data_IF_645712172264
#
_entry.id   IF_645712172264
#
_cell.length_a   1.000
_cell.length_b   1.000
_cell.length_c   1.000
_cell.angle_alpha   90.00
_cell.angle_beta   90.00
_cell.angle_gamma   90.00
#
_symmetry.space_group_name_H-M   'P 1'
#
loop_
_entity.id
_entity.type
_entity.pdbx_description
1 polymer ?
#
# COMPACT_ATOMS: atom_id res chain seq x y z
N UNK A 1 -10.87 0.78 -17.59
CA UNK A 1 -9.44 0.88 -16.82
C UNK A 1 -9.22 -0.64 -16.72
N UNK A 2 -9.89 -1.63 -16.27
CA UNK A 2 -9.68 -2.87 -16.03
C UNK A 2 -8.43 -3.54 -16.96
N UNK A 3 -9.07 -3.04 -18.52
CA UNK A 3 -8.56 -3.94 -19.84
C UNK A 3 -7.33 -3.04 -20.30
N UNK A 4 -7.03 -1.82 -19.75
CA UNK A 4 -5.56 -1.37 -20.27
C UNK A 4 -4.86 -1.19 -19.44
N UNK A 5 -4.68 -2.27 -17.89
CA UNK A 5 -3.35 -2.42 -17.39
C UNK A 5 -3.40 -3.52 -17.57
N UNK A 6 -1.87 -3.81 -17.07
CA UNK A 6 -1.09 -5.31 -16.84
C UNK A 6 -0.82 -5.17 -15.29
N UNK A 7 -1.57 -6.20 -14.50
CA UNK A 7 -1.15 -6.20 -13.31
C UNK A 7 -0.18 -6.96 -13.00
N UNK A 8 0.89 -6.63 -12.38
CA UNK A 8 1.51 -7.08 -11.41
C UNK A 8 1.62 -9.02 -10.90
N UNK A 9 2.57 -9.73 -11.65
CA UNK A 9 2.41 -10.87 -10.63
C UNK A 9 2.17 -11.48 -9.61
N UNK A 10 1.69 -12.10 -8.75
CA UNK A 10 1.29 -12.36 -7.29
C UNK A 10 0.55 -11.43 -6.62
N UNK A 11 0.83 -11.33 -5.81
CA UNK A 11 -0.24 -10.59 -4.20
C UNK A 11 0.27 -9.05 -3.87
N UNK A 12 -0.24 -8.23 -3.78
CA UNK A 12 -0.42 -7.00 -3.52
C UNK A 12 -0.36 -6.38 -1.98
N UNK A 13 0.62 -6.03 -1.41
CA UNK A 13 0.49 -5.29 0.38
C UNK A 13 0.12 -3.46 -0.35
N UNK A 14 -0.47 -3.16 0.48
CA UNK A 14 -0.70 -1.71 0.15
C UNK A 14 -0.67 -0.51 1.32
N UNK A 15 -0.37 0.15 1.31
CA UNK A 15 -0.23 0.69 3.06
C UNK A 15 0.37 2.54 2.92
N UNK A 16 0.11 2.72 3.98
CA UNK A 16 0.39 4.45 4.11
C UNK A 16 1.40 4.41 5.30
N UNK A 17 2.67 5.50 4.52
CA UNK A 17 3.53 5.65 5.48
C UNK A 17 3.73 6.49 6.80
N UNK A 18 3.70 6.63 8.03
CA UNK A 18 3.20 7.29 8.77
C UNK A 18 3.93 8.75 8.52
N UNK A 19 3.80 10.03 9.18
CA UNK A 19 4.45 11.36 8.19
C UNK A 19 5.44 11.52 9.47
N UNK A 20 6.16 10.65 10.50
CA UNK A 20 7.03 10.12 11.99
C UNK A 20 7.89 9.60 11.52
N UNK A 21 7.54 8.46 10.15
CA UNK A 21 8.40 7.38 10.26
C UNK A 21 8.09 6.28 11.31
N UNK A 22 7.61 6.41 12.08
CA UNK A 22 7.94 5.31 13.26
C UNK A 22 6.63 4.42 12.56
N UNK A 23 6.39 4.26 11.72
CA UNK A 23 5.69 3.03 10.92
C UNK A 23 4.96 3.43 9.49
N UNK A 24 4.04 1.95 9.73
CA UNK A 24 2.96 2.18 8.70
C UNK A 24 1.07 1.73 8.92
N UNK A 25 0.49 2.26 8.11
CA UNK A 25 -0.69 2.12 7.86
C UNK A 25 -1.11 0.83 7.03
N UNK A 26 -0.84 -0.05 7.29
CA UNK A 26 -1.33 -1.52 6.28
C UNK A 26 -2.98 -1.60 5.44
N UNK A 27 -3.71 -1.60 4.61
CA UNK A 27 -4.58 -1.27 4.71
C UNK A 27 -6.01 -2.62 4.52
N UNK A 28 -6.44 -2.21 4.80
CA UNK A 28 -7.90 -3.36 5.00
C UNK A 28 -8.65 -3.20 3.79
N UNK A 29 -9.48 -4.95 3.45
CA UNK A 29 -10.19 -4.56 2.32
C UNK A 29 -11.36 -3.58 2.44
N UNK A 30 -11.62 -2.72 3.83
CA UNK A 30 -12.53 -1.74 3.82
C UNK A 30 -12.07 -0.62 3.51
N UNK A 31 -10.75 -0.26 3.11
CA UNK A 31 -10.02 0.92 2.40
C UNK A 31 -10.64 1.26 1.30
N UNK A 32 -10.92 2.69 0.94
CA UNK A 32 -11.53 3.29 -0.41
C UNK A 32 -10.38 2.88 -1.53
N UNK A 33 -9.39 2.70 -0.75
CA UNK A 33 -7.68 2.44 -2.17
C UNK A 33 -7.92 1.55 -2.23
N UNK A 34 -8.37 0.58 -1.29
CA UNK A 34 -8.06 -1.40 -1.61
C UNK A 34 -9.30 -2.15 -2.49
N UNK A 35 -10.64 -1.32 -2.30
CA UNK A 35 -11.91 -1.54 -3.12
C UNK A 35 -11.70 -1.20 -4.80
N UNK A 36 -10.77 0.14 -4.57
CA UNK A 36 -10.13 0.65 -6.18
C UNK A 36 -9.65 -0.17 -6.88
N UNK A 37 -8.49 -0.74 -6.09
CA UNK A 37 -7.83 -1.72 -6.31
C UNK A 37 -8.00 -3.07 -6.50
N UNK A 38 -8.79 -4.11 -5.49
CA UNK A 38 -9.49 -4.92 -5.79
C UNK A 38 -10.88 -5.04 -7.07
N UNK A 39 -10.96 -3.81 -7.45
CA UNK A 39 -11.76 -3.46 -8.78
C UNK A 39 -10.94 -3.58 -9.56
N UNK A 40 -10.08 -3.09 -9.61
CA UNK A 40 -8.88 -3.18 -11.15
C UNK A 40 -8.52 -4.59 -11.11
N UNK A 41 -8.54 -5.70 -10.40
CA UNK A 41 -8.25 -7.06 -10.14
C UNK A 41 -6.65 -7.31 -9.62
N UNK A 42 -6.59 -6.25 -8.50
CA UNK A 42 -4.80 -6.59 -7.66
C UNK A 42 -5.80 -7.57 -6.81
N UNK A 43 -4.75 -8.71 -6.41
CA UNK A 43 -4.72 -9.50 -5.40
C UNK A 43 -4.02 -8.65 -4.17
N UNK A 44 -5.04 -8.25 -3.38
CA UNK A 44 -4.54 -8.15 -2.47
C UNK A 44 -4.19 -8.91 -0.93
N UNK A 45 -3.41 -8.68 -0.31
CA UNK A 45 -3.13 -9.26 0.79
C UNK A 45 -3.58 -8.87 2.29
N UNK A 46 -3.93 -8.99 2.89
CA UNK A 46 -4.46 -8.79 4.45
C UNK A 46 -3.11 -8.85 5.01
N UNK A 47 -3.21 -8.28 6.36
CA UNK A 47 -2.00 -8.42 7.75
C UNK A 47 -2.35 -10.11 8.42
N UNK A 48 -1.21 -10.46 8.34
CA UNK A 48 -1.64 -11.98 9.16
C UNK A 48 -2.08 -11.71 10.59
N UNK A 49 -2.30 -12.62 11.27
CA UNK A 49 -3.24 -12.35 12.58
C UNK A 49 -2.41 -12.37 13.91
N UNK A 50 -0.99 -13.28 13.51
CA UNK A 50 -0.30 -12.99 14.85
C UNK A 50 0.33 -11.43 14.47
N UNK A 51 0.26 -10.73 13.27
CA UNK A 51 0.70 -9.76 13.75
C UNK A 51 -0.14 -8.75 13.62
N UNK A 52 -1.52 -8.72 13.52
CA UNK A 52 -2.26 -7.53 13.90
C UNK A 52 -2.48 -7.42 15.62
N UNK A 53 -2.33 -8.33 16.19
CA UNK A 53 -1.80 -8.03 18.10
C UNK A 53 -3.10 -7.93 18.54
N UNK A 54 -2.79 -6.99 19.80
CA UNK A 54 -4.19 -7.04 20.60
C UNK A 54 -4.38 -5.35 20.18
N UNK A 55 -5.44 -5.73 19.17
CA UNK A 55 -6.28 -4.79 18.41
C UNK A 55 -6.68 -3.28 19.39
N UNK A 56 -6.13 -2.70 19.96
CA UNK A 56 -6.62 -1.86 21.04
C UNK A 56 -5.99 -0.27 20.54
N UNK A 57 -5.22 -0.17 19.73
CA UNK A 57 -4.63 1.05 19.12
C UNK A 57 -5.89 0.89 17.36
N UNK A 58 -6.88 1.38 17.49
CA UNK A 58 -7.30 1.33 15.72
C UNK A 58 -9.04 0.04 15.56
N UNK A 59 -9.03 -0.21 16.74
CA UNK A 59 -10.72 -0.43 17.00
C UNK A 59 -12.22 0.05 16.35
N UNK A 60 -11.77 1.28 16.28
CA UNK A 60 -12.53 2.04 15.40
C UNK A 60 -12.38 2.93 13.99
N UNK A 61 -11.32 1.98 13.96
CA UNK A 61 -10.99 2.62 12.55
C UNK A 61 -10.63 1.00 11.39
N UNK A 62 -11.71 0.78 10.59
CA UNK A 62 -11.91 -0.68 10.03
C UNK A 62 -11.25 -0.42 9.06
N UNK A 63 -10.59 0.57 8.53
CA UNK A 63 -10.29 0.99 6.86
C UNK A 63 -8.57 0.59 7.27
N UNK A 64 -7.69 0.53 8.48
CA UNK A 64 -6.40 0.51 8.78
C UNK A 64 -5.53 -0.41 9.81
N UNK A 65 -4.86 -0.92 9.60
CA UNK A 65 -4.02 -1.62 10.59
C UNK A 65 -2.73 -1.30 10.89
N UNK A 66 -2.65 -0.30 12.01
CA UNK A 66 -1.22 0.44 12.63
C UNK A 66 -0.21 -0.58 12.49
N UNK A 67 1.02 -0.81 12.17
CA UNK A 67 2.19 -1.47 12.30
C UNK A 67 3.32 -0.60 12.44
N UNK A 68 3.83 -0.83 13.59
CA UNK A 68 5.22 -0.48 14.16
C UNK A 68 6.87 -1.25 12.94
N UNK A 69 7.09 -0.16 13.07
CA UNK A 69 8.72 -0.51 11.84
C UNK A 69 9.13 -1.98 11.65
N UNK A 70 9.10 -2.84 12.65
CA UNK A 70 9.52 -4.08 13.10
C UNK A 70 8.30 -4.83 12.58
N UNK A 71 7.06 -4.54 12.46
CA UNK A 71 5.92 -5.32 11.58
C UNK A 71 5.82 -5.19 10.61
N UNK A 72 6.49 -4.06 9.92
CA UNK A 72 6.36 -3.71 8.72
C UNK A 72 6.17 -4.53 7.59
N UNK A 73 7.48 -5.66 7.31
CA UNK A 73 7.67 -6.65 7.01
C UNK A 73 6.60 -7.58 6.92
N UNK A 74 6.71 -8.26 7.91
CA UNK A 74 6.04 -9.22 8.22
C UNK A 74 3.93 -8.67 8.23
N UNK A 75 3.82 -7.53 8.60
CA UNK A 75 2.29 -7.41 8.36
C UNK A 75 1.99 -7.33 6.92
N UNK A 76 3.08 -7.23 5.89
CA UNK A 76 2.63 -6.44 4.31
C UNK A 76 3.36 -7.89 3.71
N UNK A 77 2.76 -8.95 3.37
CA UNK A 77 3.19 -10.37 2.79
C UNK A 77 3.23 -10.40 1.33
N UNK A 78 2.76 -9.02 0.83
CA UNK A 78 2.50 -9.02 -0.78
C UNK A 78 3.88 -9.08 -1.35
N UNK A 79 3.11 -9.79 -2.53
CA UNK A 79 4.56 -9.63 -3.76
C UNK A 79 5.09 -8.38 -4.41
N UNK A 80 4.37 -7.66 -4.40
CA UNK A 80 4.39 -6.51 -4.81
C UNK A 80 3.57 -5.47 -3.50
N UNK A 81 4.15 -3.97 -3.54
CA UNK A 81 4.27 -3.45 -2.60
C UNK A 81 4.04 -2.01 -3.48
N UNK A 82 2.31 -1.21 -2.71
CA UNK A 82 1.88 -0.25 -3.48
C UNK A 82 1.69 0.91 -1.73
N UNK A 83 2.63 1.68 -1.75
CA UNK A 83 2.54 3.03 -1.04
C UNK A 83 1.66 4.13 -1.31
N UNK A 84 0.49 4.20 -0.60
CA UNK A 84 0.20 4.99 -0.90
C UNK A 84 0.09 6.38 -0.39
N UNK A 85 -0.40 7.66 -0.99
CA UNK A 85 -0.35 8.62 -0.09
C UNK A 85 1.67 8.82 -0.39
N UNK A 86 2.26 8.50 -1.29
CA UNK A 86 3.77 8.58 -0.70
C UNK A 86 3.88 9.16 -2.51
N UNK A 87 4.46 10.46 -2.32
CA UNK A 87 5.34 10.79 -3.47
C UNK A 87 6.61 10.08 -4.36
N UNK A 88 6.24 10.24 -5.28
CA UNK A 88 7.75 9.59 -6.34
C UNK A 88 9.07 9.57 -5.37
N UNK A 89 9.37 11.23 -5.63
CA UNK A 89 10.65 11.82 -4.49
C UNK A 89 10.70 11.06 -3.48
N UNK A 90 9.75 10.62 -2.86
CA UNK A 90 10.30 9.84 -1.52
C UNK A 90 9.78 8.03 -1.43
N UNK A 91 9.85 7.52 -2.48
CA UNK A 91 10.11 6.55 -2.90
C UNK A 91 11.63 5.95 -2.39
N UNK A 92 12.22 6.97 -2.87
CA UNK A 92 13.83 6.40 -2.32
C UNK A 92 14.28 6.77 -0.99
N UNK A 93 13.24 7.06 -0.23
CA UNK A 93 13.35 7.21 1.03
C UNK A 93 12.61 5.80 2.09
N UNK A 94 11.96 5.23 1.43
CA UNK A 94 11.27 3.85 1.46
C UNK A 94 12.72 2.82 0.70
N UNK A 95 13.01 2.85 -0.02
CA UNK A 95 13.63 1.67 -0.70
C UNK A 95 15.52 2.01 0.18
N UNK A 96 15.48 2.70 0.42
CA UNK A 96 16.82 3.24 1.87
C UNK A 96 16.51 2.89 2.89
N UNK A 97 14.85 3.01 3.35
CA UNK A 97 14.88 2.71 5.18
C UNK A 97 14.94 1.11 5.66
N UNK A 98 15.59 0.85 6.64
CA UNK A 98 15.88 -0.19 7.13
C UNK A 98 14.73 -1.71 7.58
N UNK A 99 13.42 -0.64 7.78
CA UNK A 99 12.20 -1.39 8.13
C UNK A 99 11.93 -1.89 6.45
N UNK A 100 11.78 -1.60 5.36
CA UNK A 100 11.77 -1.24 3.75
C UNK A 100 12.23 -2.04 3.14
N UNK A 101 13.63 -1.54 3.02
CA UNK A 101 14.84 -1.92 2.61
C UNK A 101 15.29 -3.28 1.98
N UNK A 102 14.61 -4.33 2.76
CA UNK A 102 15.26 -5.61 2.97
C UNK A 102 13.70 -6.28 2.63
N UNK A 103 12.56 -5.57 2.21
CA UNK A 103 11.44 -6.42 2.29
C UNK A 103 11.65 -6.71 0.49
N UNK A 104 10.91 -8.61 0.66
CA UNK A 104 10.99 -9.08 -0.92
C UNK A 104 10.53 -8.00 -2.37
N UNK A 105 9.65 -7.20 -1.73
CA UNK A 105 8.64 -6.62 -3.03
C UNK A 105 9.46 -4.98 -3.33
N UNK A 106 10.69 -4.79 -2.39
CA UNK A 106 11.74 -3.30 -2.58
C UNK A 106 12.94 -3.80 -2.93
N UNK A 107 13.25 -5.37 -3.06
CA UNK A 107 14.46 -5.68 -3.53
C UNK A 107 13.92 -6.47 -4.95
N UNK A 108 13.10 -6.78 -5.04
CA UNK A 108 12.70 -7.35 -6.50
C UNK A 108 12.40 -6.03 -7.44
N UNK A 109 12.09 -4.85 -6.88
CA UNK A 109 11.90 -3.57 -7.40
C UNK A 109 10.45 -3.83 -8.16
N UNK A 110 9.85 -3.68 -7.17
CA UNK A 110 7.92 -4.20 -7.00
C UNK A 110 7.44 -3.07 -5.88
N UNK A 111 7.97 -2.01 -5.51
CA UNK A 111 7.43 -0.85 -4.91
C UNK A 111 6.75 0.12 -5.81
N UNK A 112 5.80 0.48 -5.94
CA UNK A 112 4.82 1.15 -6.30
C UNK A 112 4.54 2.24 -5.20
N UNK A 113 4.26 4.20 -5.97
CA UNK A 113 3.53 4.69 -5.27
C UNK A 113 2.79 5.35 -5.62
N UNK A 114 1.66 5.96 -4.83
CA UNK A 114 1.01 6.98 -5.70
C UNK A 114 0.86 8.35 -4.70
N UNK A 115 -0.04 9.35 -5.41
CA UNK A 115 0.51 10.75 -5.17
C UNK A 115 0.16 10.95 -3.79
N UNK A 116 0.38 12.04 -3.23
CA UNK A 116 0.64 12.36 -1.78
C UNK A 116 -1.05 12.93 -1.44
N UNK A 117 -2.09 13.22 -2.98
CA UNK A 117 -3.18 13.64 -2.55
C UNK A 117 -4.50 12.35 -2.68
N UNK A 118 -4.11 11.22 -2.83
CA UNK A 118 -4.53 10.00 -2.28
C UNK A 118 -4.73 9.42 -1.19
N UNK A 119 -4.06 10.12 -0.26
CA UNK A 119 -4.81 9.81 1.21
C UNK A 119 -5.94 9.68 1.90
N UNK A 120 -6.58 10.90 0.92
CA UNK A 120 -8.21 10.77 1.05
C UNK A 120 -9.11 10.58 0.01
N UNK A 121 -10.01 9.68 -0.21
CA UNK A 121 -10.38 9.42 -1.83
C UNK A 121 -12.03 10.00 -1.72
N UNK A 122 -11.99 11.05 -2.19
CA UNK A 122 -12.69 11.87 -3.32
C UNK A 122 -13.20 11.97 -4.49
N UNK A 123 -14.21 12.45 -5.28
CA UNK A 123 -14.16 12.08 -6.80
C UNK A 123 -12.96 12.27 -7.34
N UNK A 124 -11.96 13.34 -6.86
CA UNK A 124 -11.00 14.02 -7.71
C UNK A 124 -9.69 13.06 -7.64
N UNK A 125 -9.56 12.75 -5.93
CA UNK A 125 -8.67 12.04 -5.65
C UNK A 125 -8.40 11.04 -6.23
N UNK A 126 -9.61 10.09 -6.37
CA UNK A 126 -10.23 8.75 -7.07
C UNK A 126 -9.51 8.90 -8.06
N UNK A 127 -10.24 9.76 -9.20
CA UNK A 127 -9.29 9.89 -10.56
C UNK A 127 -7.62 9.90 -10.24
N UNK A 128 -7.33 10.53 -9.49
CA UNK A 128 -5.63 10.71 -9.66
C UNK A 128 -5.12 9.45 -9.59
N UNK A 129 -5.58 8.57 -8.32
CA UNK A 129 -5.08 7.30 -8.40
C UNK A 129 -5.55 6.51 -8.91
N UNK A 130 -6.63 6.44 -9.69
CA UNK A 130 -6.82 5.80 -10.63
C UNK A 130 -5.62 5.92 -11.91
N UNK A 131 -5.46 7.12 -12.44
CA UNK A 131 -4.29 8.25 -13.37
C UNK A 131 -2.81 7.17 -13.25
N UNK A 132 -2.52 7.42 -11.36
CA UNK A 132 -1.18 7.17 -11.14
C UNK A 132 -1.41 5.26 -11.48
N UNK A 133 -2.14 4.76 -10.98
CA UNK A 133 -2.37 3.38 -11.61
C UNK A 133 -1.97 2.72 -12.88
N UNK A 134 -2.44 3.00 -13.93
CA UNK A 134 -2.38 3.60 -14.98
C UNK A 134 -0.92 4.23 -15.74
N UNK A 135 -0.45 5.00 -14.91
CA UNK A 135 0.62 5.73 -15.34
C UNK A 135 2.34 4.17 -14.91
N UNK A 136 1.63 3.46 -13.93
CA UNK A 136 2.72 2.53 -13.59
C UNK A 136 2.29 1.19 -14.11
N UNK A 137 0.59 0.94 -14.28
CA UNK A 137 0.34 -0.91 -15.57
C UNK A 137 -0.09 -0.35 -16.41
N UNK A 138 0.21 0.38 -17.49
CA UNK A 138 -0.77 0.65 -18.27
C UNK A 138 -0.08 -0.42 -19.17
N UNK A 139 -0.89 -0.92 -20.33
CA UNK A 139 -0.01 -1.49 -21.54
C UNK A 139 0.43 -0.23 -22.23
#
# INVERSE_FOLDING_TARGET
MRDQIELPDGTTSSFIVFGDGEGAAALTPEAPQNQILSRLGFDLTEVPEDIKGDTSMGKDRGDIISLALENVQPGLPGDNWISVSNSKDKEEELRSHPAFSTAPAVVGDRLYTTPPSTFRLDYFSANILLDSILEQFGK
#
